data_IF_148605640857
#
_entry.id   IF_148605640857
#
_cell.length_a   1.000
_cell.length_b   1.000
_cell.length_c   1.000
_cell.angle_alpha   90.00
_cell.angle_beta   90.00
_cell.angle_gamma   90.00
#
_symmetry.space_group_name_H-M   'P 1'
#
loop_
_entity.id
_entity.type
_entity.pdbx_description
1 polymer ?
#
# COMPACT_ATOMS: atom_id res chain seq x y z
N UNK A 1 11.59 43.78 15.09
CA UNK A 1 12.04 42.45 16.17
C UNK A 1 11.22 41.40 16.00
N UNK A 2 9.72 41.58 15.58
CA UNK A 2 9.35 40.30 15.53
C UNK A 2 9.68 39.15 15.15
N UNK A 3 10.25 39.17 13.91
CA UNK A 3 10.08 37.88 12.19
C UNK A 3 11.22 37.05 12.94
N UNK A 4 11.72 36.77 13.97
CA UNK A 4 12.49 35.75 14.33
C UNK A 4 11.47 34.78 15.31
N UNK A 5 11.36 35.73 16.25
CA UNK A 5 10.08 34.88 16.99
C UNK A 5 8.95 34.14 16.27
N UNK A 6 8.27 34.95 15.26
CA UNK A 6 7.42 34.19 14.50
C UNK A 6 7.62 33.17 13.56
N UNK A 7 8.84 33.14 12.81
CA UNK A 7 9.58 31.95 12.21
C UNK A 7 9.71 30.75 12.80
N UNK A 8 10.10 31.21 14.68
CA UNK A 8 10.33 30.14 14.89
C UNK A 8 8.79 29.49 15.50
N UNK A 9 8.13 29.92 16.01
CA UNK A 9 6.47 29.92 16.33
C UNK A 9 6.02 28.79 15.16
N UNK A 10 6.19 29.21 13.65
CA UNK A 10 5.28 29.01 12.69
C UNK A 10 6.32 27.52 12.55
N UNK A 11 7.54 27.33 12.67
CA UNK A 11 8.32 25.97 12.27
C UNK A 11 8.37 24.69 13.73
N UNK A 12 7.83 25.65 14.74
CA UNK A 12 7.39 24.52 15.51
C UNK A 12 5.90 23.63 15.42
N UNK A 13 4.92 24.64 14.89
CA UNK A 13 3.53 24.64 15.02
C UNK A 13 3.39 23.58 14.03
N UNK A 14 4.69 23.80 12.40
CA UNK A 14 4.40 22.71 11.42
C UNK A 14 5.17 21.33 11.63
N UNK A 15 5.86 21.34 12.93
CA UNK A 15 6.89 20.63 13.29
C UNK A 15 5.87 19.45 14.12
N UNK A 16 4.61 19.92 14.86
CA UNK A 16 3.82 19.27 15.30
C UNK A 16 2.74 18.77 14.39
N UNK A 17 2.51 19.05 13.52
CA UNK A 17 1.38 18.34 12.56
C UNK A 17 2.27 17.37 11.27
N UNK A 18 3.34 17.33 11.40
CA UNK A 18 4.25 16.43 10.33
C UNK A 18 4.37 15.30 11.42
N UNK A 19 3.43 14.25 11.55
CA UNK A 19 3.95 13.25 12.32
C UNK A 19 5.29 13.03 10.99
N UNK A 20 5.63 12.20 11.92
CA UNK A 20 7.10 11.47 10.91
C UNK A 20 6.44 10.03 10.34
N UNK A 21 6.66 9.20 9.43
CA UNK A 21 6.32 8.30 8.78
C UNK A 21 7.17 7.11 9.61
N UNK A 22 6.14 6.61 10.18
CA UNK A 22 6.52 5.67 11.22
C UNK A 22 6.67 4.44 10.29
N UNK A 23 7.69 3.73 9.97
CA UNK A 23 7.56 2.49 9.26
C UNK A 23 7.05 1.92 10.58
N UNK A 24 6.32 1.48 10.41
CA UNK A 24 5.67 0.14 11.53
C UNK A 24 5.87 -1.00 11.31
N UNK A 25 6.02 -1.59 12.34
CA UNK A 25 6.23 -3.15 12.22
C UNK A 25 5.89 -4.10 10.84
N UNK A 26 6.77 -4.99 10.92
CA UNK A 26 6.05 -5.70 9.68
C UNK A 26 4.64 -7.06 10.04
N UNK A 27 3.81 -6.34 9.63
CA UNK A 27 2.62 -7.40 9.37
C UNK A 27 2.61 -8.37 8.04
N UNK A 28 1.87 -9.93 8.80
CA UNK A 28 2.04 -10.89 8.14
C UNK A 28 0.49 -10.09 6.99
N UNK A 29 0.92 -10.70 5.85
CA UNK A 29 -0.38 -10.74 4.54
C UNK A 29 -0.15 -11.77 3.65
N UNK A 30 -1.39 -11.82 2.96
CA UNK A 30 -1.57 -12.65 1.96
C UNK A 30 -1.50 -11.80 0.51
N UNK A 31 -0.51 -12.51 -0.47
CA UNK A 31 -0.61 -11.75 -1.51
C UNK A 31 -1.32 -12.83 -2.77
N UNK A 32 -1.79 -12.33 -3.82
CA UNK A 32 -1.92 -13.11 -5.15
C UNK A 32 -1.21 -12.03 -6.18
N UNK A 33 -1.73 -12.28 -7.53
CA UNK A 33 -1.29 -11.51 -8.16
C UNK A 33 -2.44 -11.65 -9.24
N UNK A 34 -2.77 -10.37 -10.22
CA UNK A 34 -3.93 -10.50 -11.13
C UNK A 34 -3.73 -9.17 -12.05
N UNK A 35 -4.17 -9.32 -13.55
CA UNK A 35 -3.93 -8.27 -14.43
C UNK A 35 -3.53 -8.40 -14.95
N UNK A 36 -2.77 -9.58 -15.97
CA UNK A 36 -1.61 -10.12 -16.86
C UNK A 36 -0.11 -9.16 -15.96
N UNK A 37 0.72 -9.63 -17.04
CA UNK A 37 2.36 -9.06 -16.85
C UNK A 37 2.68 -7.32 -17.06
N UNK A 38 1.28 -7.05 -17.86
CA UNK A 38 2.03 -5.58 -18.54
C UNK A 38 0.90 -4.44 -17.47
N UNK A 39 -0.33 -5.24 -16.33
CA UNK A 39 -1.24 -4.48 -15.66
C UNK A 39 -2.68 -3.92 -16.70
N UNK A 40 -2.47 -4.07 -17.87
CA UNK A 40 -3.47 -3.59 -19.02
C UNK A 40 -5.22 -4.22 -18.19
N UNK A 41 -5.28 -5.26 -17.69
CA UNK A 41 -6.31 -5.84 -16.80
C UNK A 41 -7.02 -4.94 -15.76
N UNK A 42 -5.94 -3.86 -15.51
CA UNK A 42 -6.10 -3.30 -14.04
C UNK A 42 -6.72 -1.68 -13.87
N UNK A 43 -6.88 -1.49 -15.60
CA UNK A 43 -7.00 0.18 -15.57
C UNK A 43 -8.77 -0.03 -15.48
N UNK A 44 -9.19 1.45 -14.69
CA UNK A 44 -10.57 1.68 -14.56
C UNK A 44 -10.66 1.00 -13.31
N UNK A 45 -9.71 0.72 -12.24
CA UNK A 45 -9.41 0.28 -10.70
C UNK A 45 -10.42 1.26 -9.78
N UNK A 46 -10.96 0.84 -8.68
CA UNK A 46 -11.74 1.62 -7.66
C UNK A 46 -11.62 2.94 -7.03
N UNK A 47 -10.04 3.17 -7.22
CA UNK A 47 -9.58 4.09 -6.63
C UNK A 47 -9.62 5.44 -7.99
N UNK A 48 -10.33 4.85 -9.15
CA UNK A 48 -10.30 5.96 -9.82
C UNK A 48 -9.60 6.71 -11.00
N UNK A 49 -7.98 6.24 -10.89
CA UNK A 49 -6.96 6.21 -11.44
C UNK A 49 -7.22 6.13 -12.97
N UNK A 50 -8.07 5.35 -13.63
CA UNK A 50 -8.36 4.76 -15.16
C UNK A 50 -6.92 4.63 -15.49
N UNK A 51 -6.55 4.88 -16.37
CA UNK A 51 -4.70 4.48 -16.71
C UNK A 51 -3.77 4.74 -15.75
N UNK A 52 -3.31 3.46 -15.08
CA UNK A 52 -2.22 4.23 -14.20
C UNK A 52 -0.92 3.96 -14.82
N UNK A 53 -0.45 4.05 -15.78
CA UNK A 53 0.71 4.40 -16.27
C UNK A 53 0.62 5.92 -16.59
N UNK A 54 -0.56 6.87 -17.26
CA UNK A 54 -0.56 7.90 -17.77
C UNK A 54 -0.51 8.75 -16.07
N UNK A 55 -1.08 7.73 -15.10
CA UNK A 55 -1.16 8.49 -13.76
C UNK A 55 0.33 8.35 -12.65
N UNK A 56 1.20 7.79 -13.63
CA UNK A 56 2.12 6.98 -13.04
C UNK A 56 2.73 5.84 -11.93
N UNK A 57 1.90 5.65 -11.56
CA UNK A 57 1.16 4.24 -10.44
C UNK A 57 2.17 2.65 -11.57
N UNK A 58 1.83 2.55 -13.69
CA UNK A 58 2.58 1.96 -13.93
C UNK A 58 2.44 0.21 -13.21
N UNK A 59 3.09 -0.20 -13.17
CA UNK A 59 2.95 -2.34 -12.84
C UNK A 59 2.70 -2.52 -11.37
N UNK A 60 3.82 -1.46 -11.03
CA UNK A 60 3.50 -1.60 -9.26
C UNK A 60 2.66 -1.21 -8.29
N UNK A 61 1.76 -1.40 -8.25
CA UNK A 61 0.20 -1.16 -7.79
C UNK A 61 -0.57 -2.35 -7.45
N UNK A 62 -1.41 -2.44 -6.25
CA UNK A 62 -1.80 -3.30 -5.57
C UNK A 62 -3.61 -3.17 -5.61
N UNK A 63 -4.22 -3.76 -6.00
CA UNK A 63 -5.62 -3.95 -4.86
C UNK A 63 -5.63 -4.47 -3.64
N UNK A 64 -6.20 -3.75 -2.80
CA UNK A 64 -6.02 -3.60 -1.21
C UNK A 64 -7.51 -4.58 -0.83
N UNK A 65 -7.32 -4.95 0.23
CA UNK A 65 -8.40 -6.17 0.80
C UNK A 65 -9.38 -4.92 2.10
N UNK A 66 -10.62 -5.30 2.21
CA UNK A 66 -11.35 -4.70 2.66
C UNK A 66 -10.99 -3.84 3.85
N UNK A 67 -10.24 -4.26 4.72
CA UNK A 67 -9.43 -3.71 5.74
C UNK A 67 -8.61 -2.85 5.36
N UNK A 68 -7.63 -2.98 4.68
CA UNK A 68 -6.55 -2.02 3.91
C UNK A 68 -7.08 -0.72 3.22
N UNK A 69 -8.44 -0.86 2.32
CA UNK A 69 -9.04 -0.66 1.38
C UNK A 69 -9.33 0.65 2.46
N UNK A 70 -10.07 0.39 3.14
CA UNK A 70 -10.33 1.30 4.09
C UNK A 70 -11.49 2.65 3.67
N UNK A 71 -12.71 1.97 2.83
CA UNK A 71 -13.41 2.44 2.16
C UNK A 71 -12.83 4.00 0.94
N UNK A 72 -11.48 3.26 0.68
CA UNK A 72 -11.24 4.16 -0.25
C UNK A 72 -10.04 5.17 0.07
N UNK A 73 -9.92 5.07 1.35
CA UNK A 73 -8.90 6.29 1.86
C UNK A 73 -7.48 5.88 2.17
N UNK A 74 -7.37 4.60 1.69
CA UNK A 74 -5.93 4.20 1.33
C UNK A 74 -5.30 4.20 -0.16
N UNK A 75 -6.32 4.93 -0.72
CA UNK A 75 -6.08 5.18 -2.41
C UNK A 75 -4.56 5.75 -2.63
N UNK A 76 -3.92 5.45 -3.33
CA UNK A 76 -3.13 6.16 -3.48
C UNK A 76 -1.78 6.23 -2.58
N UNK A 77 -1.74 5.33 -1.39
CA UNK A 77 -0.48 5.11 -0.40
C UNK A 77 0.36 3.90 -1.07
N UNK A 78 1.37 3.96 -0.52
CA UNK A 78 2.50 3.26 -0.54
C UNK A 78 2.69 2.03 0.34
N UNK A 79 2.80 0.59 -0.12
CA UNK A 79 3.05 -0.44 0.67
C UNK A 79 4.39 -0.96 0.83
N UNK A 80 5.18 -1.31 1.22
CA UNK A 80 6.06 -1.97 1.29
C UNK A 80 5.94 -3.15 1.04
N UNK A 81 5.95 -4.12 0.15
CA UNK A 81 5.90 -5.45 0.28
C UNK A 81 6.77 -6.65 0.80
N UNK A 82 7.41 -7.34 1.27
CA UNK A 82 8.52 -8.35 1.33
C UNK A 82 7.86 -10.10 0.95
N UNK A 83 8.67 -10.90 0.49
CA UNK A 83 8.45 -12.15 0.53
C UNK A 83 9.12 -13.16 2.31
N UNK A 84 7.84 -13.76 2.85
CA UNK A 84 8.34 -14.20 3.96
C UNK A 84 8.55 -15.81 3.88
N UNK A 85 9.94 -15.88 3.61
CA UNK A 85 10.55 -17.05 3.12
C UNK A 85 10.37 -18.20 4.01
N UNK A 86 10.36 -17.95 5.88
CA UNK A 86 9.87 -18.59 6.15
C UNK A 86 8.54 -19.46 6.11
N UNK A 87 7.55 -18.64 5.72
CA UNK A 87 6.20 -19.07 5.43
C UNK A 87 5.92 -19.90 4.25
N UNK A 88 7.26 -19.53 2.63
CA UNK A 88 6.56 -19.67 1.35
C UNK A 88 7.79 -20.37 0.88
N UNK A 89 7.99 -21.33 0.00
CA UNK A 89 9.22 -21.55 -0.72
C UNK A 89 8.81 -20.90 -2.44
N UNK A 90 8.48 -19.89 -2.16
CA UNK A 90 7.94 -19.16 -3.78
C UNK A 90 8.96 -18.09 -3.78
N UNK A 91 9.79 -17.59 -2.66
CA UNK A 91 9.91 -17.12 -2.60
C UNK A 91 11.08 -16.64 -3.60
N UNK A 92 11.53 -15.58 -4.92
CA UNK A 92 12.91 -15.19 -5.59
C UNK A 92 13.74 -15.53 -4.72
N UNK A 93 15.17 -15.91 -5.06
CA UNK A 93 16.19 -15.09 -4.14
C UNK A 93 16.66 -13.82 -4.86
N UNK A 94 17.33 -13.32 -3.86
CA UNK A 94 17.88 -11.93 -3.90
C UNK A 94 17.27 -11.05 -2.70
N UNK A 95 16.82 -9.94 -3.41
CA UNK A 95 16.01 -8.80 -2.86
C UNK A 95 14.73 -9.06 -3.05
N UNK A 96 14.14 -9.67 -2.08
CA UNK A 96 12.30 -10.12 -2.43
C UNK A 96 11.20 -9.67 -1.55
N UNK A 97 11.49 -7.79 -2.03
CA UNK A 97 10.25 -6.60 -1.54
C UNK A 97 10.02 -5.58 -2.86
N UNK A 98 8.82 -5.79 -2.79
CA UNK A 98 8.62 -4.04 -3.85
C UNK A 98 7.81 -3.03 -2.88
N UNK A 99 8.04 -2.05 -3.53
CA UNK A 99 6.89 -0.96 -3.29
C UNK A 99 5.83 -0.76 -4.17
N UNK A 100 4.56 -0.81 -3.99
CA UNK A 100 3.12 -0.81 -4.68
C UNK A 100 2.26 -0.06 -4.19
N UNK A 101 2.11 0.85 -5.00
CA UNK A 101 0.74 2.06 -4.56
C UNK A 101 -0.78 1.40 -4.51
N UNK A 102 -1.20 1.75 -3.73
CA UNK A 102 -2.94 1.27 -3.63
C UNK A 102 -3.47 2.19 -4.63
N UNK A 103 -4.22 0.87 -5.98
CA UNK A 103 -4.96 1.72 -6.99
C UNK A 103 -6.48 0.74 -7.04
N UNK A 104 -6.74 -0.12 -6.56
CA UNK A 104 -7.52 -0.76 -6.30
C UNK A 104 -8.43 -1.03 -5.23
N UNK A 105 -9.27 -1.97 -5.33
CA UNK A 105 -9.98 -3.37 -4.25
C UNK A 105 -10.14 -4.14 -4.38
N UNK A 106 -9.59 -4.83 -3.91
CA UNK A 106 -10.17 -6.59 -3.88
C UNK A 106 -11.33 -7.20 -2.66
N UNK A 107 -12.31 -7.42 -3.33
CA UNK A 107 -13.11 -8.00 -2.27
C UNK A 107 -12.80 -9.24 -2.38
N UNK A 108 -13.49 -9.60 -0.70
CA UNK A 108 -13.54 -11.28 -0.43
C UNK A 108 -14.10 -11.89 -1.42
N UNK A 109 -13.42 -12.97 -1.52
CA UNK A 109 -13.21 -14.27 -2.54
C UNK A 109 -13.02 -15.27 -1.70
N UNK A 110 -12.89 -16.76 -2.70
CA UNK A 110 -12.24 -17.78 -2.39
C UNK A 110 -10.95 -17.98 -1.69
N UNK A 111 -9.99 -17.53 -2.70
CA UNK A 111 -8.63 -16.75 -2.73
C UNK A 111 -8.23 -16.32 -1.91
N UNK A 112 -8.82 -15.01 -1.22
CA UNK A 112 -8.68 -13.78 -0.22
C UNK A 112 -9.53 -14.01 0.58
N UNK A 113 -10.11 -14.62 0.98
CA UNK A 113 -10.69 -14.40 2.71
C UNK A 113 -10.98 -12.92 3.19
N UNK A 114 -11.63 -12.70 3.95
CA UNK A 114 -11.88 -11.29 4.45
C UNK A 114 -10.81 -11.51 5.77
N UNK A 115 -10.09 -10.12 6.30
CA UNK A 115 -9.21 -10.46 7.77
C UNK A 115 -9.76 -11.42 8.62
N UNK A 116 -10.89 -11.45 8.45
CA UNK A 116 -11.63 -12.28 9.70
C UNK A 116 -11.80 -13.54 9.26
N UNK A 117 -11.26 -14.12 8.65
CA UNK A 117 -11.55 -15.48 8.23
C UNK A 117 -10.22 -15.89 8.04
N UNK A 118 -8.98 -15.20 8.00
CA UNK A 118 -7.63 -16.12 8.12
C UNK A 118 -7.37 -16.66 9.10
N UNK A 119 -6.65 -17.92 9.35
CA UNK A 119 -6.07 -18.63 10.45
C UNK A 119 -5.35 -17.70 10.80
N UNK A 120 -4.87 -17.22 12.62
CA UNK A 120 -4.38 -16.94 13.06
C UNK A 120 -2.29 -17.17 12.71
N UNK A 121 -2.27 -16.69 11.99
CA UNK A 121 -0.63 -17.26 11.56
C UNK A 121 -0.45 -17.31 9.95
N UNK A 122 -1.31 -17.01 9.15
CA UNK A 122 -1.75 -17.02 7.92
C UNK A 122 -0.91 -16.24 6.83
#
# INVERSE_FOLDING_TARGET
>A
MGKPFLHQLLAVVLALFVSPARSGDWLPATATFYGGANGSDTMGGACGYSDLYEQGYGVNNAALSTALFNDGASCGQCYAIICDSSKTGWCKPGNNWVVVSATNFCPPNWDLPAVGDLPAGG
#
